data_IF_539332766471
#
_entry.id   IF_539332766471
#
_cell.length_a   1.000
_cell.length_b   1.000
_cell.length_c   1.000
_cell.angle_alpha   90.00
_cell.angle_beta   90.00
_cell.angle_gamma   90.00
#
_symmetry.space_group_name_H-M   'P 1'
#
loop_
_entity.id
_entity.type
_entity.pdbx_description
1 polymer ?
#
# COMPACT_ATOMS: atom_id res chain seq x y z
N UNK A 1 7.60 -68.18 -4.76
CA UNK A 1 8.63 -68.06 -5.25
C UNK A 1 9.17 -67.25 -6.29
N UNK A 2 8.05 -67.44 -7.81
CA UNK A 2 8.23 -66.51 -8.18
C UNK A 2 7.43 -65.36 -8.26
N UNK A 3 6.58 -65.29 -7.26
CA UNK A 3 5.87 -64.03 -7.24
C UNK A 3 7.03 -63.27 -6.31
N UNK A 4 7.65 -63.48 -5.05
CA UNK A 4 8.39 -62.66 -4.46
C UNK A 4 9.72 -62.46 -5.36
N UNK A 5 10.27 -63.17 -6.74
CA UNK A 5 11.26 -62.71 -7.43
C UNK A 5 10.77 -61.92 -8.15
N UNK A 6 9.60 -61.94 -8.75
CA UNK A 6 9.02 -60.45 -9.53
C UNK A 6 8.73 -59.41 -8.83
N UNK A 7 8.54 -59.55 -7.31
CA UNK A 7 7.89 -58.25 -6.99
C UNK A 7 9.67 -57.50 -6.35
N UNK A 8 10.62 -58.73 -6.10
CA UNK A 8 11.75 -57.97 -6.26
C UNK A 8 12.86 -57.39 -7.51
N UNK A 9 12.28 -58.13 -8.58
CA UNK A 9 12.77 -57.33 -9.70
C UNK A 9 12.39 -56.07 -9.95
N UNK A 10 11.04 -55.69 -9.82
CA UNK A 10 10.50 -54.93 -10.11
C UNK A 10 10.65 -53.50 -8.44
N UNK A 11 11.40 -53.50 -7.97
CA UNK A 11 11.76 -53.54 -6.82
C UNK A 11 13.38 -52.89 -6.81
N UNK A 12 14.12 -53.30 -7.93
CA UNK A 12 15.60 -53.30 -8.54
C UNK A 12 14.96 -52.35 -9.93
N UNK A 13 13.97 -52.71 -10.29
CA UNK A 13 13.84 -51.28 -11.36
C UNK A 13 13.43 -49.85 -10.84
N UNK A 14 13.02 -49.61 -10.07
CA UNK A 14 12.42 -48.71 -9.45
C UNK A 14 13.61 -48.20 -8.76
N UNK A 15 14.50 -48.96 -7.69
CA UNK A 15 15.59 -48.33 -7.32
C UNK A 15 16.78 -48.25 -8.49
N UNK A 16 16.64 -48.75 -9.82
CA UNK A 16 17.05 -47.83 -10.80
C UNK A 16 17.04 -46.48 -11.49
N UNK A 17 15.71 -46.44 -11.28
CA UNK A 17 15.02 -45.06 -11.34
C UNK A 17 15.41 -43.94 -10.79
N UNK A 18 15.56 -44.59 -9.39
CA UNK A 18 16.70 -43.33 -8.31
C UNK A 18 17.84 -43.01 -8.73
N UNK A 19 18.55 -44.04 -9.27
CA UNK A 19 20.47 -43.67 -9.66
C UNK A 19 19.88 -42.87 -10.66
N UNK A 20 19.14 -42.84 -12.09
CA UNK A 20 19.12 -42.30 -12.96
C UNK A 20 18.72 -40.61 -13.09
N UNK A 21 18.20 -40.48 -11.90
CA UNK A 21 17.49 -39.06 -11.59
C UNK A 21 18.97 -37.95 -11.57
N UNK A 22 18.94 -36.62 -12.12
CA UNK A 22 20.03 -35.93 -12.96
C UNK A 22 20.50 -35.26 -11.28
N UNK A 23 21.60 -35.24 -11.35
CA UNK A 23 22.33 -34.75 -10.35
C UNK A 23 22.68 -33.38 -9.74
N UNK A 24 21.75 -32.55 -9.88
CA UNK A 24 22.15 -31.11 -9.23
C UNK A 24 21.58 -30.95 -8.31
N UNK A 25 22.73 -31.03 -6.95
CA UNK A 25 22.00 -30.27 -5.72
C UNK A 25 21.11 -29.61 -5.83
N UNK A 26 20.12 -30.25 -3.95
CA UNK A 26 18.78 -29.61 -4.17
C UNK A 26 19.34 -28.04 -3.79
N UNK A 27 20.30 -27.84 -2.98
CA UNK A 27 20.99 -26.33 -3.16
C UNK A 27 20.62 -25.67 -3.48
N UNK A 28 20.89 -25.93 -5.17
CA UNK A 28 21.38 -25.28 -6.44
C UNK A 28 20.21 -25.00 -7.43
N UNK A 29 18.77 -26.01 -6.80
CA UNK A 29 17.79 -26.00 -7.33
C UNK A 29 17.35 -24.97 -7.13
N UNK A 30 15.87 -24.55 -8.86
CA UNK A 30 15.26 -23.12 -8.78
C UNK A 30 14.18 -24.08 -7.84
N UNK A 31 13.40 -23.09 -7.48
CA UNK A 31 12.18 -23.67 -7.10
C UNK A 31 11.12 -24.59 -7.77
N UNK A 32 10.74 -24.36 -9.38
CA UNK A 32 10.42 -25.23 -9.68
C UNK A 32 11.12 -26.61 -10.19
N UNK A 33 12.22 -26.68 -10.15
CA UNK A 33 13.00 -27.75 -9.80
C UNK A 33 12.40 -28.82 -8.78
N UNK A 34 12.96 -27.66 -7.70
CA UNK A 34 12.64 -28.31 -6.08
C UNK A 34 11.47 -28.99 -6.34
N UNK A 35 10.01 -28.54 -6.51
CA UNK A 35 8.88 -28.99 -6.50
C UNK A 35 8.60 -30.62 -7.43
N UNK A 36 9.04 -30.35 -8.60
CA UNK A 36 9.22 -31.36 -9.41
C UNK A 36 9.78 -32.84 -9.00
N UNK A 37 10.85 -32.34 -8.46
CA UNK A 37 12.00 -33.70 -7.51
C UNK A 37 10.96 -34.12 -6.18
N UNK A 38 10.47 -32.90 -5.56
CA UNK A 38 9.68 -33.65 -4.52
C UNK A 38 8.82 -34.45 -4.80
N UNK A 39 7.85 -34.09 -6.24
CA UNK A 39 6.67 -34.89 -6.26
C UNK A 39 7.56 -36.63 -6.63
N UNK A 40 8.45 -36.60 -7.38
CA UNK A 40 9.73 -37.40 -8.23
C UNK A 40 9.59 -38.69 -7.62
N UNK A 41 10.17 -38.03 -6.29
CA UNK A 41 10.92 -38.63 -4.64
C UNK A 41 9.67 -39.09 -4.13
N UNK A 42 8.62 -38.61 -4.27
CA UNK A 42 7.66 -39.25 -3.44
C UNK A 42 6.73 -40.13 -3.98
N UNK A 43 6.27 -39.62 -5.08
CA UNK A 43 5.83 -40.80 -6.33
C UNK A 43 6.95 -42.46 -6.33
N UNK A 44 8.05 -42.63 -6.44
CA UNK A 44 8.51 -43.83 -6.34
C UNK A 44 8.97 -43.98 -4.59
N UNK A 45 8.76 -43.06 -3.63
CA UNK A 45 8.99 -43.53 -1.90
C UNK A 45 7.44 -44.50 -1.88
N UNK A 46 6.31 -44.20 -2.45
CA UNK A 46 5.03 -44.24 -2.76
C UNK A 46 4.89 -45.66 -2.82
N UNK A 47 5.86 -46.24 -4.37
CA UNK A 47 5.76 -47.42 -5.03
C UNK A 47 6.54 -48.29 -3.99
N UNK A 48 7.63 -48.13 -4.27
CA UNK A 48 8.67 -48.56 -3.11
C UNK A 48 8.28 -48.98 -1.64
N UNK A 49 7.14 -48.40 -1.01
CA UNK A 49 6.68 -48.67 0.17
C UNK A 49 5.63 -50.03 -0.11
N UNK A 50 4.85 -49.49 -1.28
CA UNK A 50 3.90 -50.54 -1.72
C UNK A 50 4.52 -51.95 -2.01
N UNK A 51 5.83 -51.89 -2.53
CA UNK A 51 6.51 -53.22 -3.10
C UNK A 51 7.18 -53.90 -1.80
N UNK A 52 7.68 -53.34 -0.77
CA UNK A 52 8.10 -53.65 0.56
C UNK A 52 7.10 -53.80 1.27
N UNK A 53 5.58 -53.32 1.52
CA UNK A 53 4.42 -54.24 1.96
C UNK A 53 4.38 -55.01 1.30
N UNK A 54 4.12 -55.85 0.06
CA UNK A 54 3.98 -56.65 -0.76
C UNK A 54 5.06 -58.26 -0.45
N UNK A 55 6.10 -57.55 -0.66
CA UNK A 55 7.30 -58.00 0.08
C UNK A 55 7.32 -58.89 1.20
N UNK A 56 6.89 -57.85 1.94
CA UNK A 56 6.90 -58.74 3.60
C UNK A 56 5.68 -59.80 3.73
N UNK A 57 4.54 -59.59 2.80
CA UNK A 57 3.28 -60.77 3.13
C UNK A 57 3.93 -61.89 2.71
N UNK A 58 4.66 -61.41 1.34
CA UNK A 58 5.45 -63.16 0.77
C UNK A 58 7.00 -63.36 1.88
N UNK A 59 7.33 -62.74 2.74
CA UNK A 59 8.12 -63.34 3.82
C UNK A 59 7.28 -63.95 4.57
N UNK A 60 5.84 -63.98 5.03
CA UNK A 60 5.27 -65.09 5.94
C UNK A 60 5.65 -66.39 5.49
N UNK A 61 5.05 -66.54 3.85
CA UNK A 61 5.27 -67.38 2.78
C UNK A 61 6.23 -68.54 2.95
N UNK A 62 7.58 -67.62 3.22
CA UNK A 62 8.87 -68.10 2.79
C UNK A 62 9.45 -67.89 4.32
N UNK A 63 9.88 -69.13 4.75
CA UNK A 63 10.65 -69.37 6.21
C UNK A 63 12.11 -68.93 6.07
N UNK A 64 12.67 -68.46 4.36
CA UNK A 64 14.18 -68.58 4.55
C UNK A 64 14.24 -66.86 4.28
N UNK A 65 13.26 -66.19 4.11
CA UNK A 65 13.22 -64.43 3.68
C UNK A 65 12.45 -63.68 5.53
N UNK A 66 12.66 -64.85 6.17
CA UNK A 66 11.86 -64.21 7.72
C UNK A 66 13.53 -63.79 8.20
N UNK A 67 14.74 -63.89 7.92
CA UNK A 67 16.02 -63.23 8.84
C UNK A 67 16.11 -62.09 8.22
N UNK A 68 15.48 -61.24 7.25
CA UNK A 68 15.71 -60.35 6.47
C UNK A 68 14.69 -58.86 7.57
N UNK A 69 15.13 -57.83 7.78
CA UNK A 69 14.33 -57.23 8.47
C UNK A 69 13.71 -55.69 7.54
N UNK A 70 12.77 -56.06 6.68
CA UNK A 70 12.20 -55.67 5.83
C UNK A 70 10.87 -54.34 7.18
N UNK A 71 11.21 -54.42 8.49
CA UNK A 71 9.91 -53.96 8.75
C UNK A 71 10.58 -52.09 8.93
N UNK A 72 11.80 -52.38 9.63
CA UNK A 72 12.86 -51.00 9.29
C UNK A 72 13.20 -50.32 8.30
N UNK A 73 12.75 -50.89 6.73
CA UNK A 73 13.27 -50.27 5.58
C UNK A 73 11.39 -49.41 5.20
N UNK A 74 10.12 -50.31 6.13
CA UNK A 74 8.65 -50.08 5.85
C UNK A 74 8.22 -49.01 6.75
N UNK A 75 9.16 -49.02 7.90
CA UNK A 75 9.10 -47.40 8.89
C UNK A 75 10.13 -46.88 8.49
N UNK A 76 10.79 -46.53 7.80
CA UNK A 76 11.77 -45.36 7.59
C UNK A 76 11.34 -44.73 6.11
N UNK A 77 10.38 -45.61 5.26
CA UNK A 77 9.72 -45.46 4.06
C UNK A 77 8.42 -44.89 4.10
N UNK A 78 7.50 -45.38 5.73
CA UNK A 78 6.50 -44.34 5.70
C UNK A 78 6.58 -43.08 6.31
N UNK A 79 7.72 -42.64 7.13
CA UNK A 79 8.48 -41.75 8.17
C UNK A 79 8.19 -40.32 6.94
N UNK A 80 9.14 -41.40 5.87
CA UNK A 80 9.81 -40.10 4.78
C UNK A 80 8.63 -39.78 3.50
N UNK A 81 7.60 -40.85 3.23
CA UNK A 81 6.22 -40.32 2.68
C UNK A 81 5.61 -38.98 3.04
N UNK A 82 5.56 -39.28 4.52
CA UNK A 82 4.75 -38.41 5.67
C UNK A 82 5.74 -37.21 5.15
N UNK A 83 7.07 -36.76 5.93
CA UNK A 83 7.80 -35.45 5.82
C UNK A 83 7.49 -35.09 3.76
N UNK A 84 7.68 -36.02 2.64
CA UNK A 84 7.31 -35.79 1.31
C UNK A 84 6.01 -34.84 1.14
N UNK A 85 5.28 -35.41 1.56
CA UNK A 85 4.00 -35.26 1.45
C UNK A 85 3.66 -33.90 2.16
N UNK A 86 3.93 -33.78 3.27
CA UNK A 86 3.89 -32.45 3.79
C UNK A 86 4.31 -31.49 3.38
N UNK A 87 5.68 -31.78 2.55
CA UNK A 87 6.22 -30.74 2.09
C UNK A 87 5.98 -30.41 0.70
N UNK A 88 5.30 -31.25 0.23
CA UNK A 88 4.57 -31.05 -1.34
C UNK A 88 3.29 -30.29 -1.08
N UNK A 89 2.45 -30.64 -0.08
CA UNK A 89 1.64 -29.60 0.88
C UNK A 89 1.92 -28.77 0.81
N UNK A 90 2.86 -27.82 1.72
CA UNK A 90 3.18 -26.74 1.50
C UNK A 90 3.36 -26.06 0.39
N UNK A 91 4.46 -26.90 -0.52
CA UNK A 91 5.20 -25.34 -2.00
C UNK A 91 3.56 -25.63 -2.28
N UNK A 92 2.61 -26.59 -2.28
CA UNK A 92 0.98 -26.00 -3.30
C UNK A 92 -0.05 -25.39 -2.53
N UNK A 93 -0.11 -25.16 -1.35
CA UNK A 93 0.21 -23.78 -0.49
C UNK A 93 0.48 -22.52 -1.44
N UNK A 94 1.65 -22.40 -1.14
CA UNK A 94 2.73 -21.75 -1.50
C UNK A 94 2.31 -21.10 -2.61
N UNK A 95 2.30 -22.16 -4.04
CA UNK A 95 1.70 -21.46 -5.44
C UNK A 95 0.68 -20.75 -5.37
N UNK A 96 -0.40 -21.36 -4.74
CA UNK A 96 -1.92 -20.34 -4.40
C UNK A 96 -1.57 -18.74 -3.92
N UNK A 97 -0.57 -18.39 -3.67
CA UNK A 97 -0.01 -17.09 -3.03
C UNK A 97 0.45 -15.95 -4.54
N UNK A 98 0.65 -16.76 -5.74
CA UNK A 98 1.29 -15.71 -6.57
C UNK A 98 3.14 -15.80 -6.64
N UNK A 99 3.66 -16.66 -6.07
CA UNK A 99 4.71 -16.44 -5.93
C UNK A 99 5.47 -16.90 -7.21
N UNK A 100 6.98 -16.25 -7.13
CA UNK A 100 7.54 -16.42 -8.00
C UNK A 100 8.23 -18.03 -8.30
N UNK A 101 8.70 -18.40 -9.25
CA UNK A 101 8.80 -19.63 -9.58
C UNK A 101 10.52 -19.77 -9.90
N UNK A 102 10.98 -18.51 -10.25
CA UNK A 102 12.29 -18.48 -10.61
C UNK A 102 13.32 -18.16 -8.99
N UNK A 103 12.39 -18.14 -8.02
CA UNK A 103 13.36 -17.22 -7.14
C UNK A 103 14.15 -18.51 -6.16
N UNK A 104 15.08 -17.96 -5.69
CA UNK A 104 16.15 -18.82 -5.13
C UNK A 104 15.46 -19.54 -3.74
N UNK A 105 15.90 -21.15 -3.53
CA UNK A 105 15.45 -21.23 -1.93
C UNK A 105 16.07 -20.37 -1.06
N UNK A 106 14.86 -20.34 -0.13
CA UNK A 106 15.86 -19.12 0.47
C UNK A 106 16.11 -19.99 1.95
N UNK A 107 16.21 -21.24 2.10
CA UNK A 107 16.87 -22.07 3.60
C UNK A 107 17.22 -23.33 2.56
N UNK A 108 18.40 -23.33 1.49
CA UNK A 108 19.50 -24.70 1.38
C UNK A 108 19.74 -25.43 1.91
N UNK A 109 20.02 -25.06 3.55
CA UNK A 109 20.47 -26.23 3.93
C UNK A 109 19.48 -27.16 4.52
N UNK A 110 18.14 -26.79 4.82
CA UNK A 110 16.75 -27.92 4.62
C UNK A 110 16.93 -28.70 3.57
N UNK A 111 16.91 -28.40 2.50
CA UNK A 111 17.18 -29.23 1.00
C UNK A 111 17.51 -30.41 1.29
N UNK A 112 19.66 -29.59 1.87
CA UNK A 112 20.26 -30.75 1.72
C UNK A 112 20.38 -31.65 3.03
N UNK A 113 19.25 -31.54 3.99
CA UNK A 113 18.94 -32.34 4.99
C UNK A 113 17.85 -33.29 4.17
N UNK A 114 17.01 -32.77 4.00
CA UNK A 114 16.02 -33.38 2.86
C UNK A 114 16.75 -34.36 2.05
N UNK A 115 17.64 -34.26 1.10
CA UNK A 115 18.29 -34.83 0.08
C UNK A 115 19.44 -35.75 0.87
N UNK A 116 19.90 -35.68 2.12
CA UNK A 116 20.72 -36.81 3.09
C UNK A 116 19.75 -37.35 3.30
N UNK A 117 18.75 -37.03 3.69
CA UNK A 117 17.62 -38.40 4.42
C UNK A 117 17.29 -39.45 3.55
N UNK A 118 16.89 -38.79 2.50
CA UNK A 118 16.01 -39.63 1.23
C UNK A 118 17.50 -40.52 0.58
N UNK A 119 18.41 -40.12 0.28
CA UNK A 119 19.91 -40.89 -0.09
C UNK A 119 20.19 -42.16 1.02
N UNK A 120 19.84 -41.56 2.35
CA UNK A 120 20.27 -42.45 3.08
C UNK A 120 19.19 -43.72 3.11
N UNK A 121 17.47 -43.28 2.93
CA UNK A 121 16.28 -43.89 2.70
C UNK A 121 17.00 -45.00 1.27
N UNK A 122 17.07 -44.32 0.38
CA UNK A 122 17.62 -45.57 -0.72
C UNK A 122 18.51 -46.68 -0.76
N UNK A 123 19.31 -46.09 -0.26
CA UNK A 123 20.45 -47.09 0.57
C UNK A 123 20.33 -48.22 1.53
N UNK A 124 19.40 -48.20 2.13
CA UNK A 124 18.93 -48.88 3.05
C UNK A 124 17.24 -50.01 2.23
N UNK A 125 17.31 -49.80 1.69
CA UNK A 125 16.44 -50.39 0.44
C UNK A 125 17.10 -51.45 -0.67
N UNK A 126 18.21 -50.42 -0.78
CA UNK A 126 19.08 -51.41 -1.69
C UNK A 126 20.12 -52.68 -1.00
N UNK A 127 20.38 -52.11 0.35
CA UNK A 127 20.72 -52.95 0.81
C UNK A 127 19.74 -54.55 1.28
N UNK A 128 18.49 -53.76 1.91
CA UNK A 128 17.23 -54.80 2.10
C UNK A 128 17.38 -55.76 0.75
N UNK A 129 16.87 -55.12 -0.67
CA UNK A 129 16.82 -55.37 -1.69
C UNK A 129 17.69 -56.78 -1.99
N UNK A 130 19.09 -56.27 -1.83
CA UNK A 130 20.41 -57.28 -1.98
C UNK A 130 20.30 -58.58 -1.12
N UNK A 131 20.13 -58.45 0.04
CA UNK A 131 20.13 -59.35 1.16
C UNK A 131 18.82 -60.79 0.94
N UNK A 132 18.22 -60.02 0.23
CA UNK A 132 16.51 -60.79 -0.35
C UNK A 132 17.02 -61.45 -1.76
N UNK A 133 17.90 -61.04 -2.25
CA UNK A 133 17.91 -61.87 -3.38
C UNK A 133 19.16 -63.04 -3.32
N UNK A 134 19.79 -62.37 -2.58
CA UNK A 134 21.20 -63.49 -2.34
C UNK A 134 19.91 -64.60 -1.15
N UNK A 135 19.01 -64.19 -0.50
CA UNK A 135 18.72 -65.24 0.48
C UNK A 135 17.86 -65.96 -0.55
N UNK A 136 17.15 -65.83 -1.24
CA UNK A 136 16.16 -66.28 -2.70
C UNK A 136 17.11 -67.29 -3.29
N UNK A 137 18.58 -66.95 -3.78
CA UNK A 137 19.11 -67.63 -4.49
C UNK A 137 19.81 -68.76 -3.71
N UNK A 138 19.89 -68.61 -2.65
CA UNK A 138 20.50 -69.55 -2.03
C UNK A 138 19.66 -70.96 -1.70
N UNK A 139 18.81 -70.54 -1.91
CA UNK A 139 17.53 -71.78 -2.09
C UNK A 139 16.76 -72.32 -3.16
N UNK A 140 16.74 -71.97 -4.12
CA UNK A 140 16.92 -72.46 -5.49
C UNK A 140 18.35 -73.45 -5.66
N UNK A 141 19.58 -73.02 -4.75
CA UNK A 141 20.79 -73.87 -4.88
C UNK A 141 20.38 -75.10 -4.13
N UNK A 142 19.35 -75.63 -3.20
CA UNK A 142 19.73 -76.66 -1.83
C UNK A 142 18.66 -77.57 -2.69
N UNK A 143 17.93 -77.42 -3.63
CA UNK A 143 16.77 -78.47 -4.11
C UNK A 143 17.14 -79.33 -5.37
N UNK A 144 18.49 -80.21 -5.74
CA UNK A 144 17.98 -81.17 -6.21
C UNK A 144 19.51 -82.31 -6.08
N UNK A 145 18.58 -83.13 -6.46
CA UNK A 145 19.55 -84.67 -6.26
C UNK A 145 20.66 -85.26 -7.23
N UNK A 146 22.15 -85.22 -6.40
CA UNK A 146 23.26 -85.61 -6.60
C UNK A 146 23.22 -86.79 -8.19
N UNK A 147 22.75 -87.24 -8.69
CA UNK A 147 22.29 -87.74 -9.69
C UNK A 147 22.48 -87.33 -11.24
N UNK A 148 21.49 -86.67 -11.25
CA UNK A 148 21.00 -85.84 -12.41
C UNK A 148 21.94 -84.21 -12.59
N UNK A 149 22.74 -83.97 -11.69
CA UNK A 149 23.55 -83.18 -11.62
C UNK A 149 24.75 -83.62 -12.42
N UNK A 150 25.48 -84.80 -12.44
CA UNK A 150 26.31 -84.95 -13.17
C UNK A 150 26.36 -85.19 -14.79
N UNK A 151 25.18 -85.35 -15.22
CA UNK A 151 24.97 -85.22 -16.61
C UNK A 151 24.18 -83.95 -17.16
N UNK A 152 23.42 -82.97 -16.33
CA UNK A 152 23.24 -81.29 -16.39
C UNK A 152 24.80 -80.60 -15.81
N UNK A 153 25.51 -80.79 -15.17
CA UNK A 153 27.20 -80.30 -14.79
C UNK A 153 28.11 -81.19 -16.35
N UNK A 154 27.78 -82.06 -16.54
CA UNK A 154 28.87 -82.45 -17.63
C UNK A 154 28.39 -81.70 -19.01
N UNK A 155 26.42 -81.60 -19.07
CA UNK A 155 26.83 -80.56 -19.99
C UNK A 155 26.90 -79.42 -19.90
N UNK A 156 26.46 -78.92 -18.90
CA UNK A 156 27.07 -77.41 -18.39
C UNK A 156 28.16 -77.13 -18.31
N UNK A 157 29.07 -78.22 -17.82
CA UNK A 157 30.72 -77.78 -18.44
C UNK A 157 30.76 -77.71 -19.76
N UNK A 158 30.34 -78.60 -20.51
CA UNK A 158 30.62 -78.68 -22.23
C UNK A 158 30.04 -77.63 -22.80
N UNK A 159 28.84 -77.12 -22.36
CA UNK A 159 28.46 -75.93 -22.85
C UNK A 159 29.12 -74.68 -22.06
N UNK A 160 29.58 -74.41 -20.80
CA UNK A 160 30.50 -73.44 -20.57
C UNK A 160 32.07 -73.79 -21.33
N UNK A 161 32.52 -74.99 -21.71
CA UNK A 161 33.69 -74.90 -22.40
C UNK A 161 33.33 -74.52 -24.54
N UNK A 162 32.59 -74.76 -24.67
CA UNK A 162 32.04 -73.85 -26.21
C UNK A 162 31.76 -72.62 -25.89
N UNK A 163 31.73 -72.62 -24.97
CA UNK A 163 31.12 -70.33 -24.62
C UNK A 163 32.39 -70.01 -23.96
N UNK A 164 33.20 -70.59 -23.60
CA UNK A 164 34.61 -70.19 -23.49
C UNK A 164 35.64 -69.97 -24.75
N UNK A 165 35.11 -71.28 -25.01
CA UNK A 165 36.09 -70.81 -26.82
C UNK A 165 35.43 -70.21 -27.64
N UNK A 166 34.12 -69.81 -27.55
CA UNK A 166 33.05 -69.21 -28.26
C UNK A 166 33.93 -67.48 -27.61
N UNK A 167 33.72 -67.55 -26.06
CA UNK A 167 34.39 -65.99 -26.14
C UNK A 167 35.84 -65.79 -26.13
N UNK A 168 36.80 -66.82 -26.33
CA UNK A 168 38.24 -66.83 -26.90
C UNK A 168 38.10 -66.48 -27.95
N UNK A 169 37.77 -67.04 -29.04
CA UNK A 169 37.38 -66.05 -30.59
C UNK A 169 37.03 -65.50 -30.68
N UNK A 170 35.91 -64.64 -29.90
CA UNK A 170 35.38 -63.56 -29.69
C UNK A 170 36.32 -62.52 -29.06
N UNK A 171 37.32 -62.88 -28.26
CA UNK A 171 38.06 -62.20 -27.63
C UNK A 171 39.22 -62.03 -28.80
N UNK A 172 40.07 -63.10 -29.33
CA UNK A 172 40.52 -62.80 -30.61
C UNK A 172 40.22 -61.91 -31.79
N UNK A 173 38.95 -62.18 -31.90
CA UNK A 173 38.29 -61.14 -33.08
C UNK A 173 38.23 -60.17 -32.89
N UNK A 174 37.87 -59.65 -31.45
CA UNK A 174 37.99 -58.19 -30.91
C UNK A 174 39.10 -56.97 -30.47
N UNK A 175 40.43 -58.54 -30.14
CA UNK A 175 41.76 -57.74 -30.42
C UNK A 175 41.90 -57.54 -32.00
N UNK A 176 41.87 -58.39 -33.14
CA UNK A 176 42.18 -58.39 -34.11
C UNK A 176 40.94 -57.17 -34.44
N UNK A 177 40.25 -56.83 -34.81
CA UNK A 177 38.91 -55.75 -34.46
C UNK A 177 39.72 -53.99 -33.73
N UNK A 178 40.21 -54.52 -32.45
CA UNK A 178 40.50 -53.17 -32.00
C UNK A 178 42.10 -52.53 -32.56
N UNK A 179 42.85 -53.97 -33.41
CA UNK A 179 44.28 -53.87 -33.39
C UNK A 179 43.79 -53.02 -34.58
N UNK A 180 42.78 -53.52 -35.73
CA UNK A 180 42.53 -53.03 -37.13
C UNK A 180 41.80 -51.19 -37.08
N UNK A 181 40.81 -51.38 -35.71
CA UNK A 181 39.94 -49.96 -35.86
C UNK A 181 40.84 -48.61 -35.15
N UNK A 182 41.85 -49.31 -34.26
CA UNK A 182 42.91 -48.22 -33.55
C UNK A 182 43.67 -47.68 -35.14
N UNK A 183 43.27 -48.19 -36.26
CA UNK A 183 44.38 -47.46 -37.20
C UNK A 183 43.27 -46.54 -38.40
N UNK A 184 42.17 -46.02 -37.45
CA UNK A 184 40.86 -45.41 -37.72
C UNK A 184 41.98 -43.78 -36.76
N UNK A 185 42.51 -43.63 -37.27
CA UNK A 185 43.53 -42.21 -36.89
C UNK A 185 42.47 -41.05 -36.94
N UNK A 186 42.15 -40.47 -35.84
CA UNK A 186 42.21 -39.13 -35.84
C UNK A 186 44.23 -39.07 -35.61
N UNK A 187 44.56 -38.60 -36.56
CA UNK A 187 45.81 -38.38 -36.20
C UNK A 187 46.18 -37.70 -34.86
N UNK A 188 47.35 -37.77 -34.46
CA UNK A 188 47.83 -37.65 -33.01
C UNK A 188 47.92 -36.03 -32.88
N UNK A 189 48.42 -35.27 -34.47
CA UNK A 189 48.66 -34.21 -34.76
C UNK A 189 47.06 -33.36 -34.79
N UNK A 190 45.90 -34.30 -34.82
CA UNK A 190 44.82 -33.85 -35.15
C UNK A 190 43.95 -33.21 -34.07
N UNK A 191 44.71 -33.98 -33.01
CA UNK A 191 44.01 -34.03 -31.40
C UNK A 191 44.75 -32.90 -30.82
N UNK A 192 45.93 -32.88 -31.06
CA UNK A 192 46.78 -31.19 -31.21
C UNK A 192 46.20 -30.60 -31.60
N UNK A 193 46.03 -30.79 -32.71
CA UNK A 193 45.12 -29.01 -33.24
C UNK A 193 44.03 -29.05 -32.29
N UNK A 194 43.30 -29.82 -31.97
CA UNK A 194 41.72 -29.46 -31.60
C UNK A 194 41.99 -29.19 -30.08
N UNK A 195 43.33 -29.50 -29.63
CA UNK A 195 43.49 -29.11 -27.95
C UNK A 195 44.33 -27.64 -28.15
N UNK A 196 44.88 -27.43 -29.34
CA UNK A 196 45.26 -25.77 -29.64
C UNK A 196 44.28 -25.07 -30.16
N UNK A 197 43.57 -25.01 -30.86
CA UNK A 197 42.35 -24.20 -31.07
C UNK A 197 41.69 -24.07 -29.71
N UNK A 198 40.94 -25.53 -28.87
CA UNK A 198 40.05 -25.20 -27.57
C UNK A 198 41.40 -23.97 -27.17
N UNK A 199 42.49 -24.07 -26.53
CA UNK A 199 43.16 -23.38 -25.64
C UNK A 199 42.89 -21.52 -26.64
N UNK A 200 43.13 -21.81 -27.51
CA UNK A 200 43.17 -20.50 -28.71
C UNK A 200 41.64 -19.90 -28.15
N UNK A 201 40.56 -20.43 -28.45
CA UNK A 201 39.07 -20.17 -27.96
C UNK A 201 39.21 -19.79 -26.65
N UNK A 202 39.47 -20.62 -25.36
CA UNK A 202 39.67 -20.10 -24.25
C UNK A 202 40.46 -19.03 -23.61
N UNK A 203 41.59 -18.96 -24.17
CA UNK A 203 42.15 -17.34 -24.26
C UNK A 203 41.30 -16.05 -24.73
N UNK A 204 40.42 -16.44 -25.79
CA UNK A 204 39.69 -15.16 -26.62
C UNK A 204 38.91 -15.18 -25.36
N UNK A 205 37.92 -16.02 -25.28
CA UNK A 205 37.20 -15.76 -23.84
C UNK A 205 37.49 -15.80 -22.46
N UNK A 206 38.26 -15.79 -22.41
CA UNK A 206 39.22 -15.23 -20.88
C UNK A 206 39.49 -13.80 -21.58
N UNK A 207 39.70 -13.30 -22.36
CA UNK A 207 40.28 -11.63 -22.58
C UNK A 207 39.10 -11.23 -22.95
N UNK A 208 37.93 -11.13 -23.65
CA UNK A 208 36.79 -10.57 -23.55
C UNK A 208 35.82 -10.79 -22.36
N UNK A 209 36.01 -11.36 -21.04
CA UNK A 209 35.81 -11.94 -19.42
C UNK A 209 36.59 -10.60 -18.87
N UNK A 210 38.06 -10.76 -19.25
CA UNK A 210 38.45 -9.17 -18.58
C UNK A 210 38.02 -8.08 -19.32
N UNK A 211 38.13 -8.32 -20.10
CA UNK A 211 37.37 -6.45 -20.93
C UNK A 211 35.91 -6.23 -20.39
N UNK A 212 34.86 -7.68 -20.56
CA UNK A 212 33.82 -6.98 -20.19
C UNK A 212 33.84 -6.33 -17.98
N UNK A 213 34.69 -7.32 -17.10
CA UNK A 213 35.17 -7.16 -15.99
C UNK A 213 35.76 -5.24 -16.00
N UNK A 214 36.69 -4.90 -16.69
CA UNK A 214 37.23 -3.58 -16.64
C UNK A 214 35.67 -2.54 -17.38
N UNK A 215 35.02 -2.95 -17.84
CA UNK A 215 34.11 -2.16 -18.25
C UNK A 215 33.05 -2.18 -17.43
N UNK A 216 32.74 -3.28 -16.61
CA UNK A 216 31.86 -3.16 -15.59
C UNK A 216 32.41 -2.58 -14.36
N UNK A 217 33.66 -2.77 -14.53
CA UNK A 217 34.28 -1.57 -13.22
C UNK A 217 33.87 -0.27 -13.29
N UNK A 218 34.24 0.47 -14.97
CA UNK A 218 34.27 1.62 -15.28
C UNK A 218 32.76 2.22 -14.77
N UNK A 219 31.77 1.23 -15.68
CA UNK A 219 30.15 1.83 -14.84
C UNK A 219 29.73 2.21 -13.74
N UNK A 220 30.12 1.39 -12.88
CA UNK A 220 30.34 1.45 -11.70
C UNK A 220 30.92 2.43 -11.15
N UNK A 221 32.08 2.87 -11.30
CA UNK A 221 32.86 4.19 -10.76
C UNK A 221 31.94 5.54 -11.29
N UNK A 222 31.42 5.15 -12.37
CA UNK A 222 30.54 6.96 -13.35
C UNK A 222 28.96 6.53 -12.72
N UNK A 223 28.32 4.94 -11.80
CA UNK A 223 27.57 4.88 -10.83
C UNK A 223 27.49 5.79 -9.79
N UNK A 224 28.76 5.41 -8.86
CA UNK A 224 29.28 5.83 -8.08
C UNK A 224 29.68 7.28 -7.89
N UNK A 225 30.07 7.71 -8.78
CA UNK A 225 30.13 9.10 -8.31
C UNK A 225 29.15 10.55 -9.23
N UNK A 226 28.18 9.33 -9.82
CA UNK A 226 26.80 10.00 -10.19
C UNK A 226 25.60 10.15 -8.78
N UNK A 227 25.74 8.93 -7.81
CA UNK A 227 25.38 8.76 -6.53
C UNK A 227 25.64 9.96 -5.50
N UNK A 228 26.84 9.65 -5.94
CA UNK A 228 27.49 10.73 -4.75
C UNK A 228 27.00 12.32 -5.23
N UNK A 229 26.83 12.75 -6.56
CA UNK A 229 26.51 14.00 -6.71
C UNK A 229 24.93 14.45 -6.37
N UNK A 230 24.26 13.40 -6.99
CA UNK A 230 22.96 13.36 -6.58
C UNK A 230 22.68 13.33 -4.90
N UNK A 231 23.45 12.78 -4.22
CA UNK A 231 23.43 12.62 -2.71
C UNK A 231 23.78 13.82 -1.92
N UNK A 232 24.88 14.81 -2.46
CA UNK A 232 24.99 15.95 -2.31
C UNK A 232 24.14 17.31 -2.66
N UNK A 233 23.25 16.87 -4.23
CA UNK A 233 22.49 18.12 -4.66
C UNK A 233 20.99 17.90 -3.40
N UNK A 234 21.09 16.38 -3.00
CA UNK A 234 19.47 15.85 -2.34
C UNK A 234 19.95 17.01 -0.65
N UNK A 235 21.12 16.98 -0.14
CA UNK A 235 21.27 17.72 1.11
C UNK A 235 21.27 19.18 1.07
N UNK A 236 21.89 19.49 -0.42
CA UNK A 236 21.38 20.88 -0.95
C UNK A 236 20.16 21.76 -0.42
N UNK A 237 19.11 20.50 -1.56
CA UNK A 237 17.69 20.71 -1.43
C UNK A 237 17.05 21.08 0.06
N UNK A 238 17.68 19.92 1.03
CA UNK A 238 17.25 19.70 2.33
C UNK A 238 17.35 21.07 3.07
N UNK A 239 18.91 21.15 2.86
CA UNK A 239 18.80 22.76 3.33
C UNK A 239 17.82 23.97 2.98
N UNK A 240 17.66 24.02 1.88
CA UNK A 240 17.01 25.50 1.50
C UNK A 240 15.83 24.89 2.08
N UNK A 241 14.80 23.97 1.63
CA UNK A 241 13.67 23.45 2.53
C UNK A 241 13.63 24.61 3.86
N UNK A 242 14.67 23.39 4.67
CA UNK A 242 14.55 24.42 5.87
C UNK A 242 14.53 26.04 6.14
N UNK A 243 15.40 25.87 5.51
CA UNK A 243 15.77 27.50 5.22
C UNK A 243 14.29 28.34 5.00
N UNK A 244 13.70 28.02 3.96
CA UNK A 244 12.75 28.05 3.24
C UNK A 244 11.62 28.27 4.38
N UNK A 245 11.60 27.09 5.24
CA UNK A 245 10.54 26.86 6.43
C UNK A 245 10.86 28.02 7.34
N UNK A 246 11.91 28.01 8.13
CA UNK A 246 12.35 29.18 9.00
C UNK A 246 11.65 30.49 8.58
N UNK A 247 12.27 30.50 7.02
CA UNK A 247 11.65 32.26 6.66
C UNK A 247 9.75 32.13 6.70
N UNK A 248 9.18 31.36 6.57
CA UNK A 248 7.88 31.31 6.38
C UNK A 248 7.49 31.21 7.57
N UNK A 249 7.96 30.72 8.54
CA UNK A 249 7.02 30.83 9.95
C UNK A 249 7.49 32.10 10.64
N UNK A 250 9.43 32.84 10.23
CA UNK A 250 9.07 34.10 10.24
C UNK A 250 8.02 35.16 9.43
N UNK A 251 7.22 34.79 8.52
CA UNK A 251 6.43 35.87 7.95
C UNK A 251 4.98 35.93 8.49
N UNK A 252 4.94 34.52 8.78
CA UNK A 252 3.62 34.31 9.68
C UNK A 252 3.45 34.91 10.74
N UNK A 253 4.48 34.77 11.52
CA UNK A 253 4.32 35.25 12.90
C UNK A 253 4.54 36.85 12.77
N UNK A 254 4.82 37.32 11.72
CA UNK A 254 4.80 38.90 11.33
C UNK A 254 3.42 39.09 10.76
N UNK A 255 2.83 38.83 10.24
CA UNK A 255 1.27 38.64 9.47
C UNK A 255 0.33 38.83 10.98
N UNK A 256 0.65 37.73 11.34
CA UNK A 256 0.11 37.83 12.74
C UNK A 256 -0.07 38.64 13.58
N UNK A 257 1.31 39.27 13.57
CA UNK A 257 1.16 40.41 14.76
C UNK A 257 0.81 42.32 14.05
N UNK A 258 0.62 41.77 12.97
CA UNK A 258 -0.16 43.04 11.78
C UNK A 258 -1.60 42.78 11.74
N UNK A 259 -1.70 41.46 11.29
CA UNK A 259 -3.68 41.32 12.11
C UNK A 259 -4.03 41.68 13.25
N UNK A 260 -3.47 41.09 14.15
CA UNK A 260 -3.62 41.82 15.86
C UNK A 260 -3.56 43.29 16.25
N UNK A 261 -2.52 43.82 15.22
CA UNK A 261 -2.53 45.03 15.55
C UNK A 261 -3.83 46.20 14.95
N UNK A 262 -3.84 45.43 13.47
CA UNK A 262 -5.37 46.47 12.83
C UNK A 262 -6.18 45.89 13.34
N UNK A 263 -6.99 44.74 14.15
CA UNK A 263 -7.66 44.78 14.35
C UNK A 263 -7.77 45.66 15.96
N UNK A 264 -6.79 45.73 16.78
CA UNK A 264 -7.19 46.44 17.90
C UNK A 264 -7.36 47.86 17.17
N UNK A 265 -6.75 48.47 16.46
CA UNK A 265 -7.05 49.68 15.79
C UNK A 265 -8.50 49.90 15.48
N UNK A 266 -8.86 48.89 14.52
CA UNK A 266 -10.07 49.01 14.64
C UNK A 266 -11.33 49.39 16.21
N UNK A 267 -10.61 48.23 16.95
CA UNK A 267 -11.71 48.51 17.94
C UNK A 267 -11.92 49.34 18.53
N UNK A 268 -10.58 50.08 18.78
CA UNK A 268 -10.44 51.39 19.63
C UNK A 268 -11.07 52.44 18.42
N UNK A 269 -10.87 52.75 17.35
CA UNK A 269 -11.44 53.17 16.66
C UNK A 269 -13.13 53.29 16.34
N UNK A 270 -13.50 52.11 16.51
CA UNK A 270 -15.09 52.12 17.01
C UNK A 270 -15.50 52.30 18.37
N UNK A 271 -14.60 52.82 19.17
CA UNK A 271 -14.52 52.87 20.40
C UNK A 271 -14.33 54.48 20.69
N UNK A 272 -13.74 55.20 19.64
CA UNK A 272 -13.86 56.89 19.85
C UNK A 272 -15.00 57.22 19.10
N UNK A 273 -15.34 56.53 18.05
CA UNK A 273 -16.15 56.77 17.02
C UNK A 273 -18.06 56.68 18.06
N UNK A 274 -17.71 55.50 18.59
CA UNK A 274 -19.13 55.51 19.93
C UNK A 274 -18.78 56.52 20.85
N UNK A 275 -17.80 57.25 21.18
CA UNK A 275 -17.86 57.93 22.34
C UNK A 275 -18.06 59.24 21.70
N UNK A 276 -17.57 59.60 20.21
CA UNK A 276 -18.01 61.07 19.36
C UNK A 276 -20.08 61.20 19.66
N UNK A 277 -20.08 59.70 19.30
CA UNK A 277 -21.88 59.78 18.95
C UNK A 277 -22.33 59.97 19.87
N UNK A 278 -21.51 59.50 21.09
CA UNK A 278 -22.41 59.47 22.63
C UNK A 278 -22.41 61.02 22.74
N UNK A 279 -21.38 61.97 22.53
CA UNK A 279 -21.44 63.24 23.42
C UNK A 279 -22.16 63.96 22.13
N UNK A 280 -22.14 63.54 20.92
CA UNK A 280 -23.07 64.40 19.94
C UNK A 280 -24.88 64.29 20.59
N UNK A 281 -24.85 63.05 20.64
CA UNK A 281 -26.22 62.82 20.93
C UNK A 281 -26.74 63.88 22.45
N UNK A 282 -25.77 63.52 23.33
CA UNK A 282 -25.97 64.25 24.31
C UNK A 282 -26.22 65.93 24.23
N UNK A 283 -25.35 66.48 23.42
CA UNK A 283 -25.16 67.85 22.84
C UNK A 283 -26.47 68.00 22.56
N UNK A 284 -26.90 67.48 21.11
CA UNK A 284 -28.37 67.40 20.86
C UNK A 284 -29.53 67.48 21.54
N UNK A 285 -29.03 66.72 22.41
CA UNK A 285 -30.72 66.32 23.78
C UNK A 285 -30.35 68.08 24.55
N UNK A 286 -29.30 68.49 24.85
CA UNK A 286 -29.45 70.13 25.66
C UNK A 286 -29.83 70.68 24.47
N UNK A 287 -29.63 70.76 23.61
CA UNK A 287 -29.78 72.07 22.21
C UNK A 287 -31.27 71.85 22.30
N UNK A 288 -32.18 70.77 22.58
CA UNK A 288 -33.56 69.83 22.42
C UNK A 288 -34.12 71.14 23.39
N UNK A 289 -33.53 70.64 24.83
CA UNK A 289 -34.02 71.20 25.68
C UNK A 289 -33.64 72.40 26.03
N UNK A 290 -33.14 73.24 25.69
CA UNK A 290 -33.22 74.67 25.34
C UNK A 290 -33.54 74.84 24.67
N UNK A 291 -34.10 74.60 23.49
CA UNK A 291 -34.96 75.20 22.72
C UNK A 291 -36.30 74.63 23.11
N UNK A 292 -36.98 73.64 23.81
CA UNK A 292 -38.49 74.00 24.39
C UNK A 292 -38.18 74.72 25.59
N UNK A 293 -37.41 74.96 26.60
CA UNK A 293 -36.97 76.15 27.51
C UNK A 293 -37.74 77.06 26.85
N UNK A 294 -36.89 77.61 25.63
CA UNK A 294 -36.96 79.46 24.86
C UNK A 294 -38.64 79.34 24.28
N UNK A 295 -38.55 78.18 23.85
CA UNK A 295 -40.00 78.02 23.28
C UNK A 295 -41.07 78.48 24.46
N UNK A 296 -41.07 77.89 25.33
CA UNK A 296 -41.92 77.81 26.62
C UNK A 296 -42.16 79.38 27.20
N UNK A 297 -40.59 80.21 27.34
CA UNK A 297 -40.60 81.25 27.93
C UNK A 297 -41.51 82.48 26.91
N UNK A 298 -41.28 81.92 25.82
CA UNK A 298 -41.81 83.21 24.26
C UNK A 298 -43.36 82.63 24.26
N UNK A 299 -43.76 81.53 24.43
CA UNK A 299 -44.97 81.35 24.37
C UNK A 299 -45.46 82.23 25.92
N UNK A 300 -45.01 81.53 27.34
CA UNK A 300 -45.25 82.39 28.26
C UNK A 300 -45.55 84.01 27.92
N UNK A 301 -44.28 84.57 27.79
CA UNK A 301 -44.47 86.23 27.33
C UNK A 301 -45.71 86.66 26.29
N UNK A 302 -45.76 86.09 25.47
CA UNK A 302 -47.00 86.22 24.38
C UNK A 302 -48.28 85.86 25.17
N UNK A 303 -48.35 85.03 25.65
CA UNK A 303 -49.41 84.47 26.72
C UNK A 303 -49.98 85.59 27.66
N UNK A 304 -48.64 86.08 28.13
CA UNK A 304 -49.06 87.40 29.22
C UNK A 304 -49.30 88.81 28.73
N UNK A 305 -48.50 88.97 27.26
CA UNK A 305 -48.88 90.39 26.04
C UNK A 305 -50.22 90.07 25.99
N UNK A 306 -50.73 89.08 25.46
CA UNK A 306 -52.47 89.01 24.74
C UNK A 306 -53.06 89.19 25.91
N UNK A 307 -52.97 88.40 27.39
CA UNK A 307 -53.90 89.04 28.40
C UNK A 307 -53.76 90.38 28.86
N UNK A 308 -52.89 90.75 28.87
CA UNK A 308 -52.82 92.41 28.74
C UNK A 308 -53.58 93.32 27.51
N UNK A 309 -53.37 92.76 26.66
CA UNK A 309 -53.69 93.56 25.52
C UNK A 309 -55.45 93.22 25.46
N UNK A 310 -55.96 91.66 26.14
CA UNK A 310 -57.50 91.47 25.83
C UNK A 310 -57.85 92.75 27.28
N UNK A 311 -57.21 92.62 27.99
CA UNK A 311 -57.80 93.60 29.24
C UNK A 311 -57.87 94.94 28.93
N UNK A 312 -56.73 95.70 28.28
CA UNK A 312 -56.90 96.63 27.09
C UNK A 312 -58.35 96.99 26.49
N UNK A 313 -58.30 96.25 25.79
CA UNK A 313 -59.33 95.97 24.76
C UNK A 313 -61.24 96.40 25.63
N UNK A 314 -61.15 95.12 27.05
CA UNK A 314 -62.03 94.87 27.52
C UNK A 314 -62.28 96.67 27.91
N UNK A 315 -61.23 97.30 28.64
CA UNK A 315 -61.56 98.59 29.10
C UNK A 315 -62.32 99.42 28.03
N UNK A 316 -61.14 99.39 27.11
CA UNK A 316 -61.64 100.16 25.79
C UNK A 316 -62.90 100.19 25.41
N UNK A 317 -63.69 98.41 25.49
CA UNK A 317 -64.92 98.51 25.07
C UNK A 317 -65.87 99.30 26.02
N UNK A 318 -65.24 98.70 27.07
CA UNK A 318 -66.33 99.24 28.53
C UNK A 318 -66.43 100.80 28.10
N UNK A 319 -65.19 101.95 27.70
CA UNK A 319 -65.38 102.82 27.38
C UNK A 319 -66.25 103.56 26.57
N UNK A 320 -66.05 102.51 25.02
CA UNK A 320 -67.17 102.52 24.27
C UNK A 320 -68.63 103.02 24.67
N UNK A 321 -69.07 101.65 25.16
CA UNK A 321 -70.14 101.21 26.12
C UNK A 321 -71.00 102.82 26.62
N UNK A 322 -69.87 103.15 27.73
CA UNK A 322 -70.10 104.45 28.34
C UNK A 322 -70.62 105.68 27.47
N UNK A 323 -69.58 106.37 26.35
CA UNK A 323 -69.96 107.27 25.59
C UNK A 323 -70.44 106.85 24.58
N UNK A 324 -71.05 105.68 24.12
CA UNK A 324 -72.76 105.29 23.56
C UNK A 324 -73.57 105.73 24.16
N UNK A 325 -73.53 105.23 25.69
CA UNK A 325 -74.76 105.64 26.88
C UNK A 325 -74.99 106.99 26.57
N UNK A 326 -73.92 107.81 26.64
CA UNK A 326 -73.74 109.59 26.69
C UNK A 326 -74.19 109.73 25.67
N UNK A 327 -73.89 109.21 24.04
CA UNK A 327 -74.12 110.09 22.89
C UNK A 327 -75.36 109.59 22.62
N UNK A 328 -76.08 108.63 23.42
CA UNK A 328 -77.89 108.09 23.09
C UNK A 328 -78.47 109.47 24.30
N UNK A 329 -78.24 109.31 25.68
CA UNK A 329 -78.45 110.40 26.60
C UNK A 329 -79.03 112.09 25.69
N UNK A 330 -77.57 112.00 25.08
CA UNK A 330 -77.44 114.00 24.64
C UNK A 330 -78.41 113.81 23.15
N UNK A 331 -78.54 112.59 22.35
CA UNK A 331 -79.41 112.81 21.57
C UNK A 331 -80.74 112.55 21.94
N UNK A 332 -81.37 111.90 22.81
CA UNK A 332 -82.89 112.19 23.56
C UNK A 332 -82.94 113.42 24.16
N UNK A 333 -81.70 114.26 24.97
CA UNK A 333 -81.86 115.62 25.18
C UNK A 333 -82.12 116.75 24.21
N UNK A 334 -81.56 116.23 22.83
CA UNK A 334 -81.14 117.05 21.35
C UNK A 334 -82.74 116.69 21.12
N UNK A 335 -83.27 115.56 21.08
CA UNK A 335 -84.41 115.56 20.43
C UNK A 335 -85.80 116.25 21.46
N UNK A 336 -85.61 116.06 22.51
CA UNK A 336 -86.34 116.93 23.67
C UNK A 336 -85.95 118.14 23.25
N UNK A 337 -85.04 118.95 23.10
CA UNK A 337 -85.35 120.58 22.88
C UNK A 337 -85.88 120.41 21.50
N UNK A 338 -85.42 119.82 20.46
CA UNK A 338 -85.96 119.85 19.27
C UNK A 338 -87.51 119.86 19.01
N UNK A 339 -88.04 118.70 20.13
CA UNK A 339 -89.60 119.14 20.15
C UNK A 339 -90.16 120.47 20.58
N UNK A 340 -89.00 121.02 21.78
CA UNK A 340 -89.37 122.20 22.28
C UNK A 340 -89.23 123.20 20.89
N UNK A 341 -88.81 123.82 20.41
CA UNK A 341 -88.63 124.15 19.07
C UNK A 341 -89.75 124.21 18.30
N UNK A 342 -90.88 125.71 18.25
CA UNK A 342 -91.28 125.63 16.85
C UNK A 342 -91.22 125.37 15.83
N UNK A 343 -91.42 124.72 14.49
CA UNK A 343 -91.15 124.83 13.40
C UNK A 343 -90.52 125.95 12.56
N UNK A 344 -90.88 126.90 12.60
CA UNK A 344 -90.50 128.08 12.34
C UNK A 344 -88.77 127.90 12.50
N UNK A 345 -88.59 127.87 13.75
CA UNK A 345 -86.74 127.96 14.25
C UNK A 345 -86.10 127.05 13.50
N UNK A 346 -86.84 125.58 13.80
CA UNK A 346 -86.04 124.22 12.66
C UNK A 346 -85.45 124.34 11.79
N UNK A 347 -85.62 125.43 10.91
CA UNK A 347 -85.16 125.33 9.71
C UNK A 347 -84.49 126.65 9.04
N UNK A 348 -84.22 127.48 9.80
CA UNK A 348 -83.15 128.19 10.07
C UNK A 348 -81.94 127.38 11.12
N UNK A 349 -82.03 126.87 11.94
CA UNK A 349 -80.85 125.65 12.89
C UNK A 349 -80.07 124.63 11.52
N UNK A 350 -81.09 124.06 10.62
CA UNK A 350 -80.66 122.96 10.13
C UNK A 350 -79.58 123.71 8.91
N UNK A 351 -79.72 125.05 8.19
CA UNK A 351 -79.11 125.66 7.28
C UNK A 351 -77.72 126.04 8.11
N UNK A 352 -78.23 126.32 9.50
CA UNK A 352 -76.54 126.62 9.73
C UNK A 352 -75.85 125.65 10.59
N UNK A 353 -76.30 124.23 10.86
CA UNK A 353 -75.34 123.24 10.77
C UNK A 353 -74.82 122.70 9.79
N UNK A 354 -75.97 122.65 8.22
CA UNK A 354 -74.95 122.75 7.25
C UNK A 354 -73.66 123.40 6.78
N UNK A 355 -73.50 124.36 7.13
CA UNK A 355 -72.07 125.28 6.60
C UNK A 355 -71.18 125.12 7.73
N UNK A 356 -71.30 124.24 8.96
CA UNK A 356 -70.45 123.71 9.87
C UNK A 356 -69.95 122.97 9.73
N UNK A 357 -70.54 121.93 8.91
CA UNK A 357 -69.80 120.46 8.62
C UNK A 357 -69.56 119.72 7.51
N UNK A 358 -69.50 121.26 6.33
CA UNK A 358 -68.46 121.11 5.47
C UNK A 358 -67.42 121.20 5.82
#
# INVERSE_FOLDING_TARGET
MTEALLLLDQLHDELSKFKALPFVPWEQANRAQLVERLKQWHDHTKQSKELVTLLQLEQLKHPEMKSINLREAETFLVKTDEVLARNMNFEKDKTNRKIDLTEKIHTPALGAELEARMHRQWLTLHRAHEQLAIALRKTLSTNTSAKAIEGELFNLVKTKEEEIQNLKNERDQLKREKFFTNNEKYSLTEMENDLQDLLQRFAIEKHALYDHLEQGKKKLDEYSTHHMHLDHKTKKLEQMVNELQKKHVGISTVLKKERDYARKLALDLEGEAASIRATYAKELLTLDEKKHALRQEVEEKHAQKIALLEKKVREQEHIIRELDAIAREKEREVARLAEKIPEKERKELVTRTKKMVS
#
